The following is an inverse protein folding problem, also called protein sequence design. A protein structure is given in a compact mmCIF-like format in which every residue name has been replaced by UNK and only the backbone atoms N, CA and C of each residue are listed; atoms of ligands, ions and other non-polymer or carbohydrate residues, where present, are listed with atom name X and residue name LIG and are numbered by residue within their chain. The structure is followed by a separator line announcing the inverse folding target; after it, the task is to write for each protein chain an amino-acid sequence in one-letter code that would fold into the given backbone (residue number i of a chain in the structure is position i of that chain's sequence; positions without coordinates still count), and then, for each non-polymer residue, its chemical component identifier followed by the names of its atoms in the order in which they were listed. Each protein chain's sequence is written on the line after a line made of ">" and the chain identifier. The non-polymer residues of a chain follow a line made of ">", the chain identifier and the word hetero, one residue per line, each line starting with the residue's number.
data_IF_061003004711
#
_entry.id   IF_061003004711
#
_cell.length_a   1.000
_cell.length_b   1.000
_cell.length_c   1.000
_cell.angle_alpha   90.00
_cell.angle_beta   90.00
_cell.angle_gamma   90.00
#
_symmetry.space_group_name_H-M   'P 1'
#
loop_
_entity.id
_entity.type
_entity.pdbx_description
1 polymer ?
#
# COMPACT_ATOMS: atom_id res chain seq x y z
N UNK A 1 -20.89 9.30 55.46
CA UNK A 1 -21.70 8.44 54.47
C UNK A 1 -21.21 8.66 52.33
N UNK A 2 -20.09 7.67 52.79
CA UNK A 2 -19.00 7.31 51.09
C UNK A 2 -19.86 6.78 49.64
N UNK A 3 -20.42 7.71 48.99
CA UNK A 3 -21.27 7.23 47.89
C UNK A 3 -20.67 6.61 46.99
N UNK A 4 -21.13 5.11 47.19
CA UNK A 4 -20.54 3.73 46.23
C UNK A 4 -20.84 4.88 44.67
N UNK A 5 -19.78 4.79 43.83
CA UNK A 5 -19.89 5.23 42.61
C UNK A 5 -20.42 4.23 41.69
N UNK A 6 -21.42 4.20 41.05
CA UNK A 6 -21.97 3.19 40.24
C UNK A 6 -20.75 3.33 39.22
N UNK A 7 -20.39 1.54 38.76
CA UNK A 7 -19.44 1.46 37.99
C UNK A 7 -20.25 2.02 36.51
N UNK A 8 -19.96 2.66 35.74
CA UNK A 8 -20.33 2.94 34.59
C UNK A 8 -20.32 1.75 33.50
N UNK A 9 -21.80 1.35 32.76
CA UNK A 9 -21.75 0.54 31.57
C UNK A 9 -20.87 0.70 30.54
N UNK A 10 -20.01 0.08 30.04
CA UNK A 10 -19.40 0.21 28.60
C UNK A 10 -19.30 -0.69 27.94
N UNK A 11 -19.34 0.02 26.67
CA UNK A 11 -19.28 -1.14 25.78
C UNK A 11 -18.29 -1.36 24.39
N UNK A 12 -17.46 -1.83 23.98
CA UNK A 12 -16.23 -1.91 23.53
C UNK A 12 -15.32 -0.51 23.89
N UNK A 13 -15.28 -0.28 25.18
CA UNK A 13 -14.55 0.42 25.65
C UNK A 13 -15.34 2.14 25.69
N UNK A 14 -16.19 2.07 25.12
CA UNK A 14 -17.32 3.24 24.39
C UNK A 14 -18.51 3.45 25.81
N UNK A 15 -18.88 4.86 26.32
CA UNK A 15 -20.24 4.92 26.89
C UNK A 15 -21.20 5.03 26.09
N UNK A 16 -22.51 4.81 26.86
CA UNK A 16 -23.50 4.66 25.85
C UNK A 16 -23.82 6.00 25.08
N UNK A 17 -23.51 7.68 24.96
CA UNK A 17 -23.35 8.54 24.29
C UNK A 17 -22.59 8.50 23.21
N UNK A 18 -21.24 7.70 23.63
CA UNK A 18 -20.18 7.32 22.61
C UNK A 18 -20.78 6.50 21.38
N UNK A 19 -21.49 5.18 22.01
CA UNK A 19 -21.71 4.57 21.30
C UNK A 19 -23.05 4.75 20.19
N UNK A 20 -24.15 5.76 20.49
CA UNK A 20 -25.32 6.20 20.09
C UNK A 20 -24.19 7.45 18.84
N UNK A 21 -23.36 7.92 19.08
CA UNK A 21 -22.79 8.84 18.36
C UNK A 21 -22.10 8.01 17.32
N UNK A 22 -21.36 6.90 17.30
CA UNK A 22 -20.42 6.04 16.76
C UNK A 22 -21.97 5.54 15.46
N UNK A 23 -22.72 5.40 16.14
CA UNK A 23 -23.69 4.27 15.37
C UNK A 23 -24.49 5.51 14.24
N UNK A 24 -24.47 7.09 14.69
CA UNK A 24 -25.78 7.61 13.65
C UNK A 24 -24.24 8.02 12.89
N UNK A 25 -22.82 8.28 12.96
CA UNK A 25 -21.96 8.14 12.11
C UNK A 25 -21.91 7.29 11.14
N UNK A 26 -21.43 6.13 11.68
CA UNK A 26 -21.70 5.26 10.68
C UNK A 26 -22.47 4.52 9.67
N UNK A 27 -23.81 4.65 10.27
CA UNK A 27 -25.00 4.61 9.51
C UNK A 27 -25.17 5.75 8.46
N UNK A 28 -24.29 6.85 8.23
CA UNK A 28 -24.34 7.72 7.16
C UNK A 28 -23.50 6.98 6.02
N UNK A 29 -22.32 6.37 6.37
CA UNK A 29 -21.54 5.48 5.58
C UNK A 29 -22.40 4.44 4.62
N UNK A 30 -23.18 4.04 5.07
CA UNK A 30 -23.63 2.51 4.65
C UNK A 30 -24.92 3.31 3.44
N UNK A 31 -25.22 2.40 2.66
CA UNK A 31 -26.16 2.87 1.33
C UNK A 31 -27.17 3.08 1.71
N UNK A 32 -28.30 3.69 0.82
CA UNK A 32 -29.59 4.06 1.24
C UNK A 32 -30.53 3.35 1.12
N UNK A 33 -30.29 1.81 1.04
CA UNK A 33 -31.06 0.92 0.85
C UNK A 33 -30.68 0.09 2.23
N UNK A 34 -29.57 0.01 2.89
CA UNK A 34 -29.13 -0.85 3.93
C UNK A 34 -29.34 0.38 5.05
N UNK A 35 -29.62 1.47 5.24
CA UNK A 35 -29.95 2.75 6.00
C UNK A 35 -31.51 2.12 6.19
N UNK A 36 -32.31 2.37 5.15
CA UNK A 36 -33.67 1.84 5.00
C UNK A 36 -33.74 0.21 5.65
N UNK A 37 -33.27 -0.44 5.04
CA UNK A 37 -33.70 -1.68 6.08
C UNK A 37 -33.29 -1.74 7.56
N UNK A 38 -32.19 -1.38 8.36
CA UNK A 38 -32.08 -0.98 9.22
C UNK A 38 -33.45 -0.60 9.61
N UNK A 39 -34.34 0.38 9.31
CA UNK A 39 -34.96 1.23 9.92
C UNK A 39 -36.50 -0.06 10.03
N UNK A 40 -36.84 -0.56 8.79
CA UNK A 40 -37.99 -1.68 8.53
C UNK A 40 -37.75 -3.09 9.43
N UNK A 41 -36.35 -3.40 9.80
CA UNK A 41 -36.09 -4.45 10.74
C UNK A 41 -35.28 -4.06 12.19
N UNK A 42 -36.08 -2.54 12.48
CA UNK A 42 -36.27 -1.84 13.99
C UNK A 42 -34.97 -1.61 14.82
N UNK A 43 -34.06 -1.58 13.97
CA UNK A 43 -32.87 -1.31 14.70
C UNK A 43 -32.44 0.33 14.94
N UNK A 44 -33.05 0.78 16.04
CA UNK A 44 -33.17 2.05 16.76
C UNK A 44 -31.93 2.11 17.60
N UNK A 45 -31.40 3.44 17.55
CA UNK A 45 -30.33 3.87 18.23
C UNK A 45 -30.32 5.03 19.50
N UNK A 46 -31.64 3.93 20.34
CA UNK A 46 -32.23 4.30 21.29
C UNK A 46 -32.15 3.63 22.84
N UNK A 47 -32.06 3.21 23.71
CA UNK A 47 -31.67 2.18 24.73
C UNK A 47 -30.47 1.94 24.45
N UNK A 48 -29.94 1.16 25.76
CA UNK A 48 -28.23 0.10 25.58
C UNK A 48 -28.21 -0.70 24.74
N UNK A 49 -29.52 -1.65 25.23
CA UNK A 49 -29.06 -3.10 24.10
C UNK A 49 -29.51 -2.79 22.77
N UNK A 50 -30.49 -2.00 22.59
CA UNK A 50 -30.69 -1.67 20.60
C UNK A 50 -29.50 -1.15 20.12
N UNK A 51 -28.69 -0.31 20.77
CA UNK A 51 -27.88 0.57 20.49
C UNK A 51 -26.73 -0.54 20.28
N UNK A 52 -26.66 -1.80 21.09
CA UNK A 52 -25.00 -1.81 20.79
C UNK A 52 -25.72 -2.98 19.90
N UNK A 53 -26.99 -3.63 19.72
CA UNK A 53 -27.45 -4.72 18.24
C UNK A 53 -27.49 -3.59 17.17
N UNK A 54 -27.63 -2.58 16.99
CA UNK A 54 -27.27 -1.34 16.19
C UNK A 54 -26.20 -1.16 15.44
N UNK A 55 -25.04 -1.07 16.55
CA UNK A 55 -23.90 -0.84 16.53
C UNK A 55 -22.76 -2.43 15.52
N UNK A 56 -23.40 -3.49 16.49
CA UNK A 56 -23.10 -4.93 15.90
C UNK A 56 -23.75 -5.09 14.38
N UNK A 57 -24.83 -4.79 13.89
CA UNK A 57 -25.11 -4.83 12.61
C UNK A 57 -24.36 -3.80 11.37
N UNK A 58 -24.35 -2.83 12.20
CA UNK A 58 -23.97 -1.73 11.15
C UNK A 58 -22.23 -2.04 10.57
N UNK A 59 -21.65 -3.02 11.67
CA UNK A 59 -19.93 -3.11 11.70
C UNK A 59 -20.48 -4.68 10.31
N UNK A 60 -21.15 -5.64 10.42
CA UNK A 60 -21.65 -6.74 10.06
C UNK A 60 -21.95 -6.30 8.28
N UNK A 61 -22.80 -4.89 8.16
CA UNK A 61 -22.89 -4.80 7.09
C UNK A 61 -21.65 -3.50 6.32
N UNK A 62 -21.03 -2.94 7.06
CA UNK A 62 -19.85 -2.37 6.78
C UNK A 62 -18.96 -3.25 5.96
N UNK A 63 -18.19 -4.34 6.74
CA UNK A 63 -17.67 -5.47 6.39
C UNK A 63 -18.05 -6.42 5.43
N UNK A 64 -19.29 -6.30 5.31
CA UNK A 64 -19.70 -7.25 4.11
C UNK A 64 -19.42 -6.39 3.03
N UNK A 65 -19.84 -4.92 2.96
CA UNK A 65 -19.46 -4.40 1.72
C UNK A 65 -17.98 -4.37 1.21
N UNK A 66 -17.14 -4.32 2.24
CA UNK A 66 -15.74 -4.48 2.57
C UNK A 66 -15.46 -5.53 1.41
N UNK A 67 -15.94 -6.62 1.67
CA UNK A 67 -16.22 -7.91 1.09
C UNK A 67 -16.52 -8.29 -0.05
N UNK A 68 -17.75 -7.38 -0.57
CA UNK A 68 -18.17 -7.31 -1.96
C UNK A 68 -17.27 -6.81 -3.05
N UNK A 69 -16.40 -5.51 -2.73
CA UNK A 69 -15.51 -4.50 -3.69
C UNK A 69 -14.42 -5.53 -3.75
N UNK A 70 -14.43 -6.17 -5.27
CA UNK A 70 -12.98 -6.70 -5.65
C UNK A 70 -12.03 -5.94 -5.52
N UNK A 71 -10.88 -6.07 -4.52
CA UNK A 71 -9.38 -5.46 -4.61
C UNK A 71 -9.28 -5.23 -6.08
N UNK A 72 -8.46 -4.28 -6.13
CA UNK A 72 -7.92 -3.81 -7.77
C UNK A 72 -6.52 -4.86 -8.52
N UNK A 73 -6.21 -6.28 -7.22
CA UNK A 73 -5.83 -6.87 -8.23
C UNK A 73 -6.57 -7.41 -8.74
N UNK A 74 -7.95 -8.24 -8.37
CA UNK A 74 -9.12 -9.24 -8.34
C UNK A 74 -9.72 -8.22 -9.99
N UNK A 75 -10.08 -6.74 -9.80
CA UNK A 75 -9.91 -6.10 -10.91
C UNK A 75 -9.75 -6.48 -12.50
N UNK A 76 -7.94 -6.55 -12.22
CA UNK A 76 -6.49 -6.29 -12.96
C UNK A 76 -7.18 -7.79 -13.81
N UNK A 77 -7.19 -8.96 -12.56
CA UNK A 77 -6.91 -10.40 -13.14
C UNK A 77 -8.95 -10.38 -14.17
N UNK A 78 -9.15 -10.15 -13.72
CA UNK A 78 -10.52 -9.81 -13.98
C UNK A 78 -10.83 -9.32 -15.79
N UNK A 79 -10.17 -8.10 -15.41
CA UNK A 79 -9.63 -7.51 -17.18
C UNK A 79 -9.17 -8.01 -18.05
N UNK A 80 -8.04 -8.52 -17.56
CA UNK A 80 -7.22 -9.55 -18.29
C UNK A 80 -7.86 -11.12 -18.78
N UNK A 81 -8.74 -11.60 -18.30
CA UNK A 81 -9.59 -12.87 -18.19
C UNK A 81 -10.63 -12.23 -19.41
N UNK A 82 -10.84 -11.21 -19.48
CA UNK A 82 -11.86 -10.44 -20.45
C UNK A 82 -10.90 -10.10 -21.40
N UNK A 83 -10.05 -9.70 -21.70
CA UNK A 83 -8.94 -9.19 -22.81
C UNK A 83 -8.97 -10.90 -23.54
N UNK A 84 -8.71 -11.94 -23.03
CA UNK A 84 -8.40 -13.45 -23.47
C UNK A 84 -9.69 -13.81 -23.93
N UNK A 85 -10.59 -13.38 -23.69
CA UNK A 85 -12.09 -13.87 -23.73
C UNK A 85 -12.53 -13.10 -25.64
N UNK A 86 -12.21 -12.07 -25.70
CA UNK A 86 -12.50 -11.11 -27.25
C UNK A 86 -11.34 -11.48 -27.96
N UNK A 87 -10.36 -12.55 -27.72
CA UNK A 87 -9.16 -12.48 -28.49
C UNK A 87 -8.74 -13.99 -28.81
N UNK A 88 -8.54 -14.28 -30.01
CA UNK A 88 -8.42 -15.19 -30.84
C UNK A 88 -6.87 -15.60 -30.42
N UNK A 89 -6.79 -17.01 -30.49
CA UNK A 89 -5.66 -17.53 -30.76
C UNK A 89 -4.72 -16.74 -31.59
N UNK A 90 -5.21 -16.59 -32.73
CA UNK A 90 -4.83 -16.14 -34.15
C UNK A 90 -4.29 -14.78 -34.18
N UNK A 91 -5.04 -14.32 -32.89
CA UNK A 91 -4.90 -12.62 -32.97
C UNK A 91 -4.09 -12.34 -31.93
N UNK A 92 -3.90 -13.46 -31.01
CA UNK A 92 -2.39 -12.95 -30.03
C UNK A 92 -1.29 -13.64 -30.59
N UNK A 93 -1.02 -14.72 -31.81
CA UNK A 93 -0.12 -14.75 -31.86
C UNK A 93 0.45 -14.18 -33.24
N UNK A 94 -0.60 -13.41 -33.81
CA UNK A 94 -0.37 -11.90 -34.63
C UNK A 94 0.19 -10.80 -34.41
N UNK A 95 -0.43 -10.15 -33.00
CA UNK A 95 0.51 -9.33 -32.08
C UNK A 95 1.53 -9.79 -31.77
N UNK A 96 1.74 -10.71 -31.22
CA UNK A 96 3.43 -11.05 -30.73
C UNK A 96 3.88 -11.34 -31.51
N UNK A 97 3.65 -11.85 -32.51
CA UNK A 97 4.39 -12.05 -33.87
C UNK A 97 5.34 -10.25 -34.04
N UNK A 98 4.31 -9.72 -34.65
CA UNK A 98 4.43 -7.91 -35.12
C UNK A 98 4.93 -7.27 -33.57
N UNK A 99 5.05 -7.31 -32.66
CA UNK A 99 5.64 -7.41 -31.41
C UNK A 99 6.92 -7.24 -31.50
N UNK A 100 7.44 -8.59 -31.41
CA UNK A 100 9.07 -9.41 -31.74
C UNK A 100 9.65 -8.97 -32.58
N UNK A 101 8.86 -8.58 -34.04
CA UNK A 101 9.57 -7.57 -35.17
C UNK A 101 9.83 -6.15 -34.86
N UNK A 102 8.95 -5.36 -34.04
CA UNK A 102 9.30 -4.52 -33.32
C UNK A 102 10.65 -4.33 -32.22
N UNK A 103 10.61 -5.36 -31.26
CA UNK A 103 11.49 -5.32 -30.60
C UNK A 103 13.04 -5.45 -30.82
N UNK A 104 13.12 -6.27 -32.08
CA UNK A 104 14.00 -6.91 -32.83
C UNK A 104 15.08 -5.31 -33.14
N UNK A 105 13.95 -4.69 -34.47
CA UNK A 105 14.21 -3.53 -34.93
C UNK A 105 15.10 -2.27 -33.83
N UNK A 106 14.16 -2.66 -32.82
CA UNK A 106 14.65 -1.41 -31.49
C UNK A 106 16.22 -1.59 -30.97
N UNK A 107 16.08 -3.46 -30.96
CA UNK A 107 17.52 -3.99 -30.23
C UNK A 107 18.49 -3.77 -31.49
N UNK A 108 18.34 -3.37 -32.87
CA UNK A 108 19.45 -3.20 -33.89
C UNK A 108 19.74 -1.89 -33.70
N UNK A 109 18.94 -1.23 -33.69
CA UNK A 109 18.75 0.57 -32.87
C UNK A 109 19.76 0.95 -32.19
N UNK A 110 19.51 0.05 -31.28
CA UNK A 110 20.20 0.19 -30.00
C UNK A 110 21.25 -0.40 -30.09
N UNK A 111 21.54 -1.85 -30.75
CA UNK A 111 23.50 -2.29 -30.87
C UNK A 111 23.99 -0.71 -31.92
N UNK A 112 23.48 0.07 -33.22
CA UNK A 112 24.03 0.95 -34.02
C UNK A 112 24.44 1.67 -32.86
N UNK A 113 23.33 2.38 -32.23
CA UNK A 113 23.68 3.95 -31.14
C UNK A 113 24.83 3.72 -30.39
N UNK A 114 24.82 2.18 -29.94
CA UNK A 114 26.07 1.86 -28.77
C UNK A 114 26.85 0.70 -29.28
N UNK A 115 27.68 0.59 -29.78
CA UNK A 115 28.48 -0.12 -30.75
C UNK A 115 29.73 -0.70 -29.41
N UNK A 116 29.20 -1.90 -29.09
CA UNK A 116 30.35 -2.39 -27.97
C UNK A 116 31.83 -2.61 -28.01
N UNK A 117 32.18 -1.40 -29.31
CA UNK A 117 33.38 -1.29 -29.59
C UNK A 117 34.57 -0.29 -29.17
N UNK A 118 34.13 0.12 -27.57
CA UNK A 118 34.68 1.27 -27.00
C UNK A 118 35.92 0.03 -26.10
N UNK A 119 36.61 -0.38 -26.43
CA UNK A 119 37.87 -0.71 -25.61
C UNK A 119 38.17 0.22 -24.65
N UNK A 120 37.55 0.59 -23.60
CA UNK A 120 38.45 1.08 -22.31
C UNK A 120 40.00 0.45 -22.11
N UNK A 121 40.86 0.74 -22.37
CA UNK A 121 42.17 1.00 -22.28
C UNK A 121 42.71 1.67 -20.76
N UNK A 122 42.99 0.30 -19.79
CA UNK A 122 42.78 0.85 -18.38
C UNK A 122 44.47 0.77 -18.50
N UNK A 123 45.14 1.66 -18.01
CA UNK A 123 47.00 2.06 -17.93
C UNK A 123 46.89 1.84 -16.70
N UNK A 124 47.61 0.75 -16.30
CA UNK A 124 48.07 0.39 -15.18
C UNK A 124 49.54 0.73 -15.02
N UNK A 125 50.09 1.53 -15.95
CA UNK A 125 51.63 2.46 -15.49
C UNK A 125 51.87 3.22 -14.53
N UNK A 126 50.71 3.64 -13.72
CA UNK A 126 50.94 4.44 -12.85
C UNK A 126 50.50 3.38 -11.59
N UNK A 127 51.54 3.03 -11.05
CA UNK A 127 51.65 2.02 -9.81
C UNK A 127 52.51 3.31 -9.26
N UNK A 128 51.38 4.22 -8.30
CA UNK A 128 51.76 5.37 -7.49
C UNK A 128 52.57 4.20 -6.34
N UNK A 129 53.69 4.28 -6.28
CA UNK A 129 54.30 3.90 -5.25
C UNK A 129 53.74 4.52 -3.62
N UNK A 130 53.62 3.54 -2.99
CA UNK A 130 53.50 4.40 -1.19
C UNK A 130 53.60 5.32 -0.21
N UNK A 131 52.44 5.95 -0.32
CA UNK A 131 52.79 7.01 0.46
C UNK A 131 53.03 6.91 1.73
N UNK A 132 54.80 6.47 2.25
CA UNK A 132 55.48 6.22 3.00
C UNK A 132 56.02 7.88 3.74
N UNK A 133 54.79 8.75 4.19
CA UNK A 133 55.68 10.03 4.62
C UNK A 133 56.11 9.96 6.16
N UNK A 134 57.62 9.96 6.32
CA UNK A 134 58.19 9.39 7.86
C UNK A 134 57.45 10.28 9.08
N UNK A 135 57.25 9.40 10.11
CA UNK A 135 57.05 10.20 11.16
C UNK A 135 58.58 10.64 11.72
N UNK A 136 58.83 12.00 11.22
CA UNK A 136 60.29 12.73 12.05
C UNK A 136 59.62 12.97 13.99
N UNK A 137 59.98 12.65 14.81
CA UNK A 137 59.85 13.14 16.58
C UNK A 137 61.23 14.03 16.60
N UNK A 138 61.21 14.92 16.86
CA UNK A 138 62.56 15.77 17.71
C UNK A 138 61.92 16.24 18.93
N UNK A 139 62.05 15.72 20.13
CA UNK A 139 62.17 17.25 20.88
C UNK A 139 63.08 17.85 21.13
N UNK A 140 63.12 19.52 21.42
CA UNK A 140 63.78 20.43 22.56
C UNK A 140 63.45 20.85 23.11
N UNK A 141 64.16 20.90 24.16
CA UNK A 141 63.88 21.56 25.42
C UNK A 141 64.60 22.94 25.73
N UNK A 142 63.79 23.70 26.18
CA UNK A 142 64.36 24.92 27.33
C UNK A 142 65.22 26.01 26.65
N UNK A 143 64.85 27.65 27.10
CA UNK A 143 65.55 28.01 27.92
C UNK A 143 65.00 29.62 27.93
N UNK A 144 64.70 29.49 29.24
CA UNK A 144 64.64 31.14 29.99
C UNK A 144 65.70 32.07 29.29
N UNK A 145 65.20 33.58 28.86
CA UNK A 145 65.78 34.15 29.96
C UNK A 145 64.00 36.18 29.53
#
# INVERSE_FOLDING_TARGET
>A
MASKKSKKRLFSGMGYRDVQRSNANRRRKLPRAEQKWLKENGYRNVGWDPVIRLYQKINDLLSAADADDPTLEVLFLQAESIGNKYQTTEEREAFNQALSVEVEAISEKIDQQFPDNEVEFIDFSQVSPASSSQRRRGKTTKKRK
#
